data_IF_754849622184
#
_entry.id   IF_754849622184
#
_cell.length_a   1.000
_cell.length_b   1.000
_cell.length_c   1.000
_cell.angle_alpha   90.00
_cell.angle_beta   90.00
_cell.angle_gamma   90.00
#
_symmetry.space_group_name_H-M   'P 1'
#
loop_
_entity.id
_entity.type
_entity.pdbx_description
1 polymer ?
#
# COMPACT_ATOMS: atom_id res chain seq x y z
N UNK A 1 -1.16 -6.71 -10.60
CA UNK A 1 -0.75 -5.65 -10.80
C UNK A 1 -1.84 -5.47 -12.51
N UNK A 2 -2.02 -6.34 -13.10
CA UNK A 2 -2.38 -6.98 -14.55
C UNK A 2 -4.00 -6.62 -14.06
N UNK A 3 -4.34 -7.88 -13.38
CA UNK A 3 -6.03 -7.59 -12.50
C UNK A 3 -6.50 -6.29 -12.25
N UNK A 4 -5.73 -5.43 -11.45
CA UNK A 4 -5.94 -4.17 -11.40
C UNK A 4 -6.36 -3.39 -12.83
N UNK A 5 -5.37 -3.30 -13.75
CA UNK A 5 -5.33 -3.11 -15.00
C UNK A 5 -6.83 -3.40 -15.62
N UNK A 6 -6.98 -4.65 -15.89
CA UNK A 6 -8.31 -4.72 -16.58
C UNK A 6 -9.29 -3.93 -15.84
N UNK A 7 -9.61 -4.73 -14.09
CA UNK A 7 -10.89 -4.09 -13.13
C UNK A 7 -11.11 -2.62 -13.84
N UNK A 8 -9.85 -1.49 -13.77
CA UNK A 8 -9.69 -0.24 -13.96
C UNK A 8 -10.54 0.21 -15.21
N UNK A 9 -9.55 -0.24 -16.26
CA UNK A 9 -9.37 0.15 -17.64
C UNK A 9 -10.64 -0.68 -18.48
N UNK A 10 -11.51 -1.71 -18.11
CA UNK A 10 -11.92 -2.54 -18.61
C UNK A 10 -13.70 -2.08 -18.35
N UNK A 11 -14.88 -1.86 -19.58
CA UNK A 11 -15.85 -2.08 -19.32
C UNK A 11 -16.14 -0.35 -18.37
N UNK A 12 -15.68 0.82 -18.15
CA UNK A 12 -15.92 1.56 -17.50
C UNK A 12 -16.79 2.29 -17.85
N UNK A 13 -17.35 2.51 -18.72
CA UNK A 13 -18.50 3.33 -19.53
C UNK A 13 -19.39 2.46 -20.45
N UNK A 14 -20.93 2.54 -19.78
CA UNK A 14 -21.68 1.16 -20.78
C UNK A 14 -21.67 1.88 -21.80
N UNK A 15 -21.45 0.97 -22.92
CA UNK A 15 -22.30 1.29 -24.53
C UNK A 15 -20.97 2.41 -25.04
N UNK A 16 -20.53 2.49 -24.49
CA UNK A 16 -19.21 3.40 -25.51
C UNK A 16 -17.72 2.25 -25.07
N UNK A 17 -17.13 1.66 -26.34
CA UNK A 17 -16.25 0.88 -26.01
C UNK A 17 -14.84 1.89 -26.55
N UNK A 18 -13.89 2.61 -25.51
CA UNK A 18 -13.13 3.25 -24.66
C UNK A 18 -12.18 1.95 -24.84
N UNK A 19 -10.96 2.13 -25.55
CA UNK A 19 -9.90 1.16 -26.22
C UNK A 19 -8.75 1.89 -25.06
N UNK A 20 -8.20 1.08 -24.47
CA UNK A 20 -6.52 1.53 -23.56
C UNK A 20 -6.14 2.80 -24.41
N UNK A 21 -5.94 2.84 -25.32
CA UNK A 21 -4.79 4.21 -26.08
C UNK A 21 -5.47 5.24 -25.68
N UNK A 22 -6.75 5.45 -25.41
CA UNK A 22 -7.36 7.00 -25.28
C UNK A 22 -7.66 7.44 -23.46
N UNK A 23 -6.90 6.34 -22.60
CA UNK A 23 -6.10 6.59 -21.02
C UNK A 23 -5.18 7.61 -21.13
N UNK A 24 -5.23 8.78 -20.30
CA UNK A 24 -4.39 9.60 -20.50
C UNK A 24 -4.10 9.38 -18.60
N UNK A 25 -2.47 9.40 -18.42
CA UNK A 25 -1.81 9.48 -17.11
C UNK A 25 -2.29 11.18 -16.58
N UNK A 26 -2.57 11.18 -15.89
CA UNK A 26 -3.23 12.63 -15.56
C UNK A 26 -2.62 13.27 -14.28
N UNK A 27 -1.96 12.25 -13.42
CA UNK A 27 -1.41 12.54 -12.29
C UNK A 27 -0.62 11.26 -11.97
N UNK A 28 0.46 11.35 -11.12
CA UNK A 28 1.13 10.14 -10.02
C UNK A 28 1.67 10.80 -9.03
N UNK A 29 1.18 9.75 -7.88
CA UNK A 29 1.33 10.42 -6.37
C UNK A 29 2.08 9.21 -5.52
N UNK A 30 3.42 9.50 -4.88
CA UNK A 30 3.96 8.81 -4.01
C UNK A 30 3.24 8.94 -2.62
N UNK A 31 2.95 7.87 -1.63
CA UNK A 31 2.83 7.79 -0.06
C UNK A 31 3.74 6.83 0.51
N UNK A 32 4.97 7.23 0.86
CA UNK A 32 6.21 6.34 0.92
C UNK A 32 6.52 5.40 -0.56
N UNK A 33 6.45 3.95 0.43
CA UNK A 33 6.76 3.52 -0.65
C UNK A 33 5.88 2.79 -1.77
N UNK A 34 4.43 3.05 -1.50
CA UNK A 34 3.02 3.48 -2.17
C UNK A 34 3.05 4.19 -3.37
N UNK A 35 2.87 3.61 -4.95
CA UNK A 35 2.44 4.11 -5.62
C UNK A 35 0.92 5.03 -6.14
N UNK A 36 0.72 5.79 -6.76
CA UNK A 36 -0.79 5.48 -7.10
C UNK A 36 -0.70 6.35 -8.63
N UNK A 37 -1.37 6.16 -9.43
CA UNK A 37 -1.28 6.47 -11.08
C UNK A 37 -2.47 6.56 -10.98
N UNK A 38 -3.23 7.80 -11.92
CA UNK A 38 -4.16 8.17 -11.74
C UNK A 38 -4.37 8.51 -13.35
N UNK A 39 -5.49 8.66 -14.08
CA UNK A 39 -5.60 8.38 -15.86
C UNK A 39 -7.21 8.73 -15.50
N UNK A 40 -7.61 9.42 -17.04
CA UNK A 40 -8.35 9.89 -17.50
C UNK A 40 -8.87 9.18 -19.08
N UNK A 41 -9.96 8.44 -19.49
CA UNK A 41 -10.45 8.29 -20.46
C UNK A 41 -10.55 9.67 -21.01
N UNK A 42 -10.28 10.14 -22.47
CA UNK A 42 -10.42 10.73 -23.28
C UNK A 42 -11.33 11.09 -24.03
N UNK A 43 -11.97 9.90 -24.17
CA UNK A 43 -13.78 9.78 -24.94
C UNK A 43 -14.80 10.27 -23.99
N UNK A 44 -14.37 9.38 -22.72
CA UNK A 44 -16.18 9.30 -22.15
C UNK A 44 -16.08 10.21 -20.50
N UNK A 45 -14.25 11.00 -20.68
CA UNK A 45 -14.05 11.68 -19.64
C UNK A 45 -14.06 10.94 -17.84
N UNK A 46 -13.73 9.58 -17.64
CA UNK A 46 -14.02 9.12 -16.67
C UNK A 46 -12.42 8.39 -16.33
N UNK A 47 -12.35 8.87 -15.14
CA UNK A 47 -11.60 8.71 -14.03
C UNK A 47 -11.25 8.01 -13.10
N UNK A 48 -9.88 7.43 -13.68
CA UNK A 48 -9.60 6.15 -12.34
C UNK A 48 -8.24 6.38 -11.69
N UNK A 49 -8.00 5.20 -10.71
CA UNK A 49 -6.48 5.20 -10.66
C UNK A 49 -6.26 4.05 -10.14
N UNK A 50 -5.00 3.12 -10.89
CA UNK A 50 -3.87 2.05 -9.99
C UNK A 50 -3.00 2.45 -8.92
N UNK A 51 -2.95 1.33 -8.36
CA UNK A 51 -1.64 1.60 -7.16
C UNK A 51 -0.90 0.22 -7.09
N UNK A 52 0.42 0.59 -6.83
CA UNK A 52 1.05 -0.46 -6.47
C UNK A 52 1.21 -1.60 -6.02
N UNK A 53 0.26 -1.57 -4.95
CA UNK A 53 -0.51 -2.55 -4.51
C UNK A 53 -1.44 -2.53 -4.71
N UNK A 54 -2.39 -3.90 -4.03
CA UNK A 54 -3.97 -4.07 -4.24
C UNK A 54 -5.06 -2.93 -3.20
N UNK A 55 -6.19 -2.41 -3.42
CA UNK A 55 -6.49 -1.93 -2.62
C UNK A 55 -7.42 -1.93 -1.39
N UNK A 56 -7.81 -3.26 -1.88
CA UNK A 56 -8.40 -4.12 -0.62
C UNK A 56 -7.88 -5.48 -0.55
N UNK A 57 -6.88 -5.27 0.33
CA UNK A 57 -6.35 -6.78 0.59
C UNK A 57 -5.83 -7.17 2.39
N UNK A 58 -6.58 -8.45 2.79
CA UNK A 58 -6.08 -8.85 4.06
C UNK A 58 -4.85 -8.65 4.83
N UNK A 59 -3.82 -8.16 3.90
CA UNK A 59 -2.20 -8.21 4.02
C UNK A 59 -2.34 -7.08 4.52
N UNK A 60 -1.11 -6.61 4.80
CA UNK A 60 -0.29 -5.53 5.44
C UNK A 60 -0.44 -4.18 4.16
N UNK A 61 -0.44 -3.15 4.10
CA UNK A 61 -0.17 -2.33 3.40
C UNK A 61 1.72 -2.39 2.92
N UNK A 62 2.11 -1.69 1.74
CA UNK A 62 3.40 -1.82 1.60
C UNK A 62 4.85 -1.36 2.30
N UNK A 63 4.06 0.24 2.78
CA UNK A 63 4.93 0.88 4.43
C UNK A 63 5.02 0.12 5.20
N UNK A 64 3.65 -0.20 5.77
CA UNK A 64 3.80 -1.27 7.05
C UNK A 64 4.04 -2.41 6.83
N UNK A 65 4.04 -3.07 5.78
CA UNK A 65 5.04 -4.44 5.78
C UNK A 65 6.67 -3.78 5.35
N UNK A 66 6.99 -3.38 5.04
CA UNK A 66 8.13 -2.53 4.97
C UNK A 66 8.80 -2.44 6.71
N UNK A 67 7.76 -1.95 7.44
CA UNK A 67 8.24 -1.28 8.81
C UNK A 67 8.22 -2.50 9.49
N UNK A 68 7.29 -3.64 9.12
CA UNK A 68 7.31 -5.00 9.91
C UNK A 68 8.52 -5.85 9.69
N UNK A 69 8.88 -5.67 8.14
CA UNK A 69 10.02 -6.43 7.59
C UNK A 69 11.70 -6.13 8.61
N UNK A 70 11.64 -4.41 8.67
CA UNK A 70 12.72 -3.95 9.46
C UNK A 70 12.98 -3.90 10.91
N UNK A 71 11.29 -4.15 11.19
CA UNK A 71 11.52 -4.21 12.92
C UNK A 71 11.86 -5.63 13.17
N UNK A 72 10.95 -7.09 12.28
CA UNK A 72 11.41 -8.06 12.71
C UNK A 72 13.48 -8.50 12.44
N UNK A 73 13.54 -7.65 11.46
CA UNK A 73 15.12 -7.76 11.38
C UNK A 73 15.90 -7.08 12.19
N UNK A 74 15.57 -6.58 13.32
CA UNK A 74 16.25 -5.82 13.91
C UNK A 74 17.07 -4.48 13.15
N UNK A 75 16.38 -4.21 12.30
CA UNK A 75 17.18 -2.56 11.50
C UNK A 75 16.35 -1.46 12.08
N UNK A 76 16.72 -0.23 11.55
CA UNK A 76 16.31 1.06 11.65
C UNK A 76 15.57 1.46 9.90
N UNK A 77 15.22 2.61 10.22
CA UNK A 77 14.96 3.33 9.06
C UNK A 77 16.27 3.52 8.09
N UNK A 78 17.84 3.87 8.89
CA UNK A 78 18.71 4.70 7.97
C UNK A 78 19.12 2.77 7.20
N UNK A 79 18.86 1.73 7.46
CA UNK A 79 19.28 0.59 6.91
C UNK A 79 17.85 0.24 5.53
N UNK A 80 16.41 0.94 6.19
CA UNK A 80 15.48 0.52 4.97
C UNK A 80 16.02 1.63 3.80
N UNK A 81 16.34 3.29 4.36
CA UNK A 81 16.84 4.20 3.25
C UNK A 81 18.11 3.82 2.34
N UNK A 82 18.89 2.82 3.34
CA UNK A 82 20.33 2.38 2.39
C UNK A 82 19.98 0.71 1.60
N UNK A 83 18.49 0.22 1.60
CA UNK A 83 17.84 -0.64 0.80
C UNK A 83 17.59 -0.15 -0.16
N UNK A 84 16.71 0.97 0.10
CA UNK A 84 16.19 1.48 -1.48
C UNK A 84 16.71 2.07 -2.00
N UNK A 85 17.82 3.02 -1.77
CA UNK A 85 19.07 3.49 -2.54
C UNK A 85 19.73 2.36 -3.11
N UNK A 86 20.33 0.81 -2.38
CA UNK A 86 20.73 0.44 -3.61
C UNK A 86 19.96 -0.49 -4.29
N UNK A 87 18.55 -0.28 -4.28
CA UNK A 87 17.66 -0.76 -5.52
C UNK A 87 17.57 0.15 -6.38
N UNK A 88 17.82 0.98 -6.45
CA UNK A 88 17.14 2.49 -7.11
C UNK A 88 15.82 2.82 -6.76
N UNK A 89 15.17 2.95 -5.73
CA UNK A 89 13.61 3.07 -5.28
C UNK A 89 13.88 4.15 -3.87
N UNK A 90 12.59 4.88 -4.13
CA UNK A 90 12.74 6.10 -3.15
C UNK A 90 11.93 5.43 -1.80
N UNK A 91 12.71 6.15 -0.89
CA UNK A 91 12.11 5.32 0.70
C UNK A 91 10.99 6.16 1.00
N UNK A 92 10.47 5.90 1.88
CA UNK A 92 9.05 6.90 2.55
C UNK A 92 10.01 7.76 3.21
N UNK A 93 8.97 8.44 3.83
CA UNK A 93 10.21 9.75 5.00
C UNK A 93 10.82 9.03 6.38
N UNK A 94 11.32 9.61 6.89
CA UNK A 94 11.72 9.06 8.60
C UNK A 94 10.15 9.09 9.32
N UNK A 95 9.58 10.36 8.89
CA UNK A 95 7.87 10.77 9.95
C UNK A 95 7.16 10.02 9.37
N UNK A 96 7.05 9.13 8.80
CA UNK A 96 6.30 8.08 7.92
C UNK A 96 6.47 7.28 8.42
N UNK A 97 7.84 6.56 8.44
CA UNK A 97 8.42 4.94 9.08
C UNK A 97 8.55 5.18 10.42
N UNK A 98 8.67 6.59 11.21
CA UNK A 98 8.34 6.49 12.74
C UNK A 98 6.48 6.01 12.87
N UNK A 99 5.98 6.81 12.11
CA UNK A 99 4.60 7.02 12.17
C UNK A 99 3.87 5.12 12.10
N UNK A 100 3.84 4.50 10.94
CA UNK A 100 4.07 3.49 10.82
C UNK A 100 4.43 2.22 11.79
N UNK A 101 5.47 2.71 12.27
CA UNK A 101 6.69 1.64 13.51
C UNK A 101 5.14 1.82 14.77
N UNK A 102 4.87 3.09 15.09
CA UNK A 102 4.15 3.08 16.56
C UNK A 102 3.44 2.67 16.22
N UNK A 103 2.26 2.67 15.29
CA UNK A 103 0.86 1.94 15.17
C UNK A 103 0.92 0.70 14.97
N UNK A 104 2.55 -0.30 14.28
CA UNK A 104 2.21 -1.70 14.49
C UNK A 104 2.71 -1.68 15.62
N UNK A 105 3.72 -1.34 16.86
CA UNK A 105 3.95 -1.58 17.87
C UNK A 105 2.64 -1.59 18.95
N UNK A 106 2.25 -0.74 18.50
CA UNK A 106 0.81 -0.57 19.46
C UNK A 106 -0.30 -1.77 18.84
N UNK A 107 -0.52 -1.83 17.80
CA UNK A 107 -1.44 -3.42 17.24
C UNK A 107 -0.87 -4.89 17.91
N UNK A 108 0.49 -4.91 17.79
CA UNK A 108 1.10 -5.82 18.32
C UNK A 108 0.68 -6.21 20.06
N UNK A 109 0.66 -4.77 20.66
CA UNK A 109 0.26 -4.64 22.21
C UNK A 109 -0.58 -5.03 22.66
N UNK A 110 -1.98 -4.41 21.29
CA UNK A 110 -2.94 -5.23 21.89
C UNK A 110 -3.61 -6.21 21.28
N UNK A 111 -2.93 -7.19 20.68
CA UNK A 111 -3.01 -8.45 20.13
C UNK A 111 -2.58 -9.35 21.69
N UNK A 112 -1.28 -9.03 22.09
CA UNK A 112 -0.61 -9.67 23.33
C UNK A 112 -1.69 -9.57 24.52
N UNK A 113 -1.91 -8.16 24.59
CA UNK A 113 -3.10 -7.86 25.48
C UNK A 113 -4.55 -8.67 25.55
N UNK A 114 -4.81 -9.23 24.40
CA UNK A 114 -6.03 -9.64 24.38
C UNK A 114 -6.12 -11.67 24.28
N UNK A 115 -4.86 -11.65 23.64
CA UNK A 115 -4.17 -13.16 24.09
C UNK A 115 -3.78 -13.66 25.09
N UNK A 116 -3.87 -12.88 25.87
CA UNK A 116 -3.61 -13.26 27.66
C UNK A 116 -4.93 -13.11 28.35
N UNK A 117 -5.76 -12.48 28.02
CA UNK A 117 -7.18 -12.31 28.05
C UNK A 117 -8.17 -13.48 27.87
N UNK A 118 -8.02 -14.03 26.65
CA UNK A 118 -8.41 -15.54 26.42
C UNK A 118 -7.85 -16.03 26.88
N UNK A 119 -7.08 -16.04 27.33
CA UNK A 119 -5.83 -17.52 28.34
C UNK A 119 -6.64 -17.35 29.15
N UNK A 120 -6.74 -16.61 29.88
CA UNK A 120 -7.15 -16.49 31.69
C UNK A 120 -9.15 -16.60 31.68
N UNK A 121 -9.22 -16.72 30.70
CA UNK A 121 -10.89 -17.21 30.72
C UNK A 121 -10.74 -18.35 30.73
N UNK A 122 -10.22 -18.84 29.86
CA UNK A 122 -10.22 -20.99 29.34
C UNK A 122 -9.48 -21.37 30.45
N UNK A 123 -8.60 -21.03 31.16
CA UNK A 123 -8.25 -21.59 32.74
C UNK A 123 -9.26 -21.78 33.88
N UNK A 124 -10.31 -21.62 33.60
CA UNK A 124 -11.63 -21.23 34.82
C UNK A 124 -12.28 -22.40 34.44
#
# INVERSE_FOLDING_TARGET
>A
MWNEIHRTFDNHARGIKCPFKDWKLINSRRIGLRTQLFFKCQMCNFEANICSEPTKSNELDVNTAAVAGTVTMGIGYAQLEELCAAVNIPCMSEKTYIHNRENLLDDFQKTVMNSMKMEGELEK
#
